data_IF_606150083518
#
_entry.id   IF_606150083518
#
_cell.length_a   1.000
_cell.length_b   1.000
_cell.length_c   1.000
_cell.angle_alpha   90.00
_cell.angle_beta   90.00
_cell.angle_gamma   90.00
#
_symmetry.space_group_name_H-M   'P 1'
#
loop_
_entity.id
_entity.type
_entity.pdbx_description
1 polymer ?
#
# COMPACT_ATOMS: atom_id res chain seq x y z
N UNK A 1 7.58 -15.47 7.43
CA UNK A 1 8.81 -14.47 7.76
C UNK A 1 7.85 -13.82 6.23
N UNK A 2 7.24 -12.50 6.77
CA UNK A 2 6.93 -11.88 5.19
C UNK A 2 7.87 -11.06 4.53
N UNK A 3 7.75 -11.27 3.43
CA UNK A 3 9.39 -10.03 2.92
C UNK A 3 8.70 -9.26 1.85
N UNK A 4 8.64 -8.03 2.08
CA UNK A 4 8.11 -6.90 1.51
C UNK A 4 8.73 -6.45 0.42
N UNK A 5 8.31 -6.83 -0.60
CA UNK A 5 8.83 -6.15 -2.17
C UNK A 5 8.84 -4.63 -2.36
N UNK A 6 7.62 -4.35 -1.80
CA UNK A 6 7.63 -2.38 -2.12
C UNK A 6 7.32 -1.92 -0.75
N UNK A 7 7.35 -0.97 -0.67
CA UNK A 7 6.94 0.14 0.45
C UNK A 7 6.47 1.28 0.07
N UNK A 8 6.00 2.01 0.29
CA UNK A 8 5.29 3.51 0.43
C UNK A 8 5.44 4.04 1.88
N UNK A 9 5.56 4.97 2.19
CA UNK A 9 5.03 5.97 3.52
C UNK A 9 5.28 7.23 3.25
N UNK A 10 4.24 7.76 3.81
CA UNK A 10 3.83 9.22 4.16
C UNK A 10 3.65 9.48 5.92
N UNK A 11 4.85 9.54 6.58
CA UNK A 11 5.11 10.04 7.86
C UNK A 11 4.29 11.22 8.02
N UNK A 12 3.75 12.09 7.70
CA UNK A 12 3.54 13.14 8.25
C UNK A 12 1.69 12.71 8.19
N UNK A 13 1.58 11.44 7.82
CA UNK A 13 0.13 10.64 7.94
C UNK A 13 -0.11 9.61 8.53
N UNK A 14 1.27 9.07 9.26
CA UNK A 14 1.10 7.71 9.90
C UNK A 14 0.65 6.40 8.42
N UNK A 15 0.69 6.93 7.24
CA UNK A 15 0.37 5.93 6.62
C UNK A 15 1.49 5.40 5.69
N UNK A 16 1.25 3.64 5.90
CA UNK A 16 2.34 3.44 5.04
C UNK A 16 1.48 1.68 4.02
N UNK A 17 2.02 2.35 2.97
CA UNK A 17 1.70 1.16 1.66
C UNK A 17 2.16 -0.05 1.64
N UNK A 18 1.75 -1.22 1.41
CA UNK A 18 3.03 -2.44 1.28
C UNK A 18 2.71 -3.39 0.56
N UNK A 19 3.13 -3.89 -0.13
CA UNK A 19 3.31 -5.23 -1.38
C UNK A 19 4.37 -5.85 -0.84
N UNK A 20 3.88 -7.09 -0.27
CA UNK A 20 4.38 -7.94 0.28
C UNK A 20 3.69 -9.64 -0.32
N UNK A 21 5.01 -10.94 -0.32
CA UNK A 21 4.34 -11.61 -0.50
C UNK A 21 4.54 -13.19 0.61
N UNK A 22 3.14 -13.36 0.84
CA UNK A 22 2.86 -14.23 1.96
C UNK A 22 3.44 -15.71 1.87
N UNK A 23 3.63 -16.59 2.97
CA UNK A 23 3.93 -17.57 2.80
C UNK A 23 3.72 -18.59 1.95
N UNK A 24 2.38 -18.90 1.82
CA UNK A 24 1.71 -19.36 0.84
C UNK A 24 1.59 -19.15 -0.58
N UNK A 25 2.60 -17.83 -1.12
CA UNK A 25 2.56 -18.04 -2.44
C UNK A 25 1.62 -16.39 -2.63
N UNK A 26 0.40 -16.41 -1.87
CA UNK A 26 -0.41 -15.16 -1.96
C UNK A 26 0.84 -13.95 -2.25
N UNK A 27 0.46 -12.95 -2.76
CA UNK A 27 0.61 -12.07 -2.96
C UNK A 27 -0.30 -10.50 -2.39
N UNK A 28 0.44 -9.68 -1.27
CA UNK A 28 -0.85 -9.17 -0.37
C UNK A 28 -0.63 -7.36 -0.66
N UNK A 29 -1.41 -7.18 -0.65
CA UNK A 29 -1.20 -5.26 -0.50
C UNK A 29 -1.80 -5.26 0.57
N UNK A 30 -1.37 -4.03 1.33
CA UNK A 30 -1.57 -4.06 2.66
C UNK A 30 -1.46 -2.22 3.05
N UNK A 31 -2.16 -1.99 3.56
CA UNK A 31 -2.30 -0.53 4.37
C UNK A 31 -2.21 -0.17 5.17
N UNK A 32 -1.27 0.17 6.00
CA UNK A 32 -1.70 0.14 7.51
C UNK A 32 -1.46 1.90 7.74
N UNK A 33 -2.57 2.28 9.17
CA UNK A 33 -3.27 3.95 8.73
C UNK A 33 -3.24 4.20 10.33
N UNK A 34 -2.59 4.91 10.94
CA UNK A 34 -2.92 5.31 12.43
C UNK A 34 -2.12 3.85 13.37
N UNK A 35 -1.31 2.91 13.01
CA UNK A 35 -1.03 1.43 13.64
C UNK A 35 -1.84 0.67 12.98
N UNK A 36 -2.77 0.73 12.18
CA UNK A 36 -3.66 -0.07 12.29
C UNK A 36 -4.03 -0.79 10.83
N UNK A 37 -3.96 -1.65 10.65
CA UNK A 37 -3.36 -2.86 9.30
C UNK A 37 -4.34 -3.21 8.60
N UNK A 38 -5.07 -2.63 7.25
CA UNK A 38 -6.26 -2.83 6.60
C UNK A 38 -5.20 -3.96 5.31
N UNK A 39 -5.79 -5.23 4.86
CA UNK A 39 -5.63 -5.96 3.48
C UNK A 39 -6.36 -4.92 2.11
N UNK A 40 -6.02 -4.56 1.28
CA UNK A 40 -6.30 -4.21 0.22
C UNK A 40 -6.52 -5.16 -0.67
N UNK A 41 -5.70 -5.83 -1.03
CA UNK A 41 -5.76 -7.07 -2.38
C UNK A 41 -5.05 -7.67 -1.51
N UNK A 42 -5.77 -9.41 -2.21
CA UNK A 42 -4.43 -10.80 -1.84
C UNK A 42 -5.00 -11.30 -3.18
N UNK A 43 -4.15 -11.87 -3.86
CA UNK A 43 -3.80 -12.43 -5.22
C UNK A 43 -2.79 -13.71 -5.54
N UNK A 44 -3.11 -14.30 -6.18
CA UNK A 44 -1.90 -15.15 -6.43
C UNK A 44 -1.19 -14.71 -7.54
N UNK A 45 -1.59 -13.65 -8.17
CA UNK A 45 -0.76 -12.79 -9.54
C UNK A 45 -0.03 -11.54 -8.96
N UNK A 46 1.26 -11.49 -9.34
CA UNK A 46 1.95 -10.72 -8.98
C UNK A 46 1.62 -9.56 -9.85
N UNK A 47 1.14 -9.35 -10.83
CA UNK A 47 0.81 -8.46 -11.72
C UNK A 47 -0.84 -7.84 -11.47
N UNK A 48 -1.78 -8.04 -10.91
CA UNK A 48 -2.68 -7.43 -10.49
C UNK A 48 -2.42 -7.46 -8.73
N UNK A 49 -1.23 -7.16 -8.05
CA UNK A 49 -0.76 -6.79 -7.03
C UNK A 49 -0.29 -5.82 -6.86
N UNK A 50 0.71 -5.65 -7.87
CA UNK A 50 1.28 -4.44 -8.03
C UNK A 50 0.02 -3.20 -8.48
N UNK A 51 -0.77 -3.95 -9.59
CA UNK A 51 -1.34 -2.88 -9.90
C UNK A 51 -1.95 -2.27 -9.08
N UNK A 52 -2.63 -3.06 -7.85
CA UNK A 52 -3.58 -2.63 -6.88
C UNK A 52 -2.33 -1.94 -5.72
N UNK A 53 -1.43 -2.18 -5.78
CA UNK A 53 -0.25 -0.81 -5.03
C UNK A 53 -0.12 0.27 -5.66
N UNK A 54 0.33 -0.17 -7.29
CA UNK A 54 0.76 1.53 -7.64
C UNK A 54 -1.08 2.12 -7.58
N UNK A 55 -2.22 1.71 -7.70
CA UNK A 55 -3.40 2.58 -7.53
C UNK A 55 -3.65 3.09 -6.11
N UNK A 56 -2.86 2.25 -5.10
CA UNK A 56 -3.21 3.06 -3.63
C UNK A 56 -2.29 4.14 -3.89
N UNK A 57 -0.81 3.69 -3.97
CA UNK A 57 -0.27 5.08 -3.57
C UNK A 57 -0.60 6.43 -4.78
N UNK A 58 -1.18 5.94 -5.88
CA UNK A 58 -1.37 7.12 -6.33
C UNK A 58 -2.60 7.85 -5.84
N UNK A 59 -3.61 7.25 -5.15
CA UNK A 59 -4.46 7.75 -4.62
C UNK A 59 -3.96 8.23 -2.96
N UNK A 60 -3.24 7.76 -2.77
CA UNK A 60 -2.55 8.65 -1.63
C UNK A 60 -1.95 10.02 -1.91
N UNK A 61 -0.57 10.41 -3.03
CA UNK A 61 -0.27 10.86 -2.98
C UNK A 61 -1.26 12.32 -3.72
N UNK A 62 -1.95 11.59 -4.81
CA UNK A 62 -3.31 12.66 -4.82
C UNK A 62 -3.79 13.36 -4.12
N UNK A 63 -3.89 12.59 -2.58
CA UNK A 63 -4.87 13.07 -1.34
C UNK A 63 -3.90 14.11 -0.61
N UNK A 64 -2.66 13.91 -1.34
CA UNK A 64 -1.48 14.42 -0.44
C UNK A 64 -1.45 16.20 -0.94
N UNK A 65 -1.45 15.76 -2.34
CA UNK A 65 -1.26 16.73 -3.25
C UNK A 65 -2.46 17.87 -3.20
N UNK A 66 -3.88 17.34 -3.14
CA UNK A 66 -4.67 17.81 -2.49
C UNK A 66 -4.40 18.64 -1.33
N UNK A 67 -3.89 18.68 -0.72
CA UNK A 67 -4.09 19.03 0.64
C UNK A 67 -3.68 20.13 0.78
N UNK A 68 -2.28 19.79 0.08
CA UNK A 68 -0.92 21.29 0.09
C UNK A 68 -1.30 22.50 -1.28
N UNK A 69 -2.56 21.67 -1.96
CA UNK A 69 -3.18 23.11 -3.30
C UNK A 69 -4.36 23.67 -2.36
N UNK A 70 -4.78 22.81 -1.75
CA UNK A 70 -6.02 23.57 -1.26
C UNK A 70 -6.07 23.99 -0.03
N UNK A 71 -4.62 24.66 0.44
CA UNK A 71 -4.53 25.38 1.43
C UNK A 71 -4.67 26.88 1.16
#
# INVERSE_FOLDING_TARGET
MMTYMFKFEVPSKNLIVTLHKGDDGTWIVGKQILGQWRNVCATELFEYAKHAFDAEVAKVENEVRYEMEGC
#
